data_IF_152733883709
#
_entry.id   IF_152733883709
#
_cell.length_a   1.000
_cell.length_b   1.000
_cell.length_c   1.000
_cell.angle_alpha   90.00
_cell.angle_beta   90.00
_cell.angle_gamma   90.00
#
_symmetry.space_group_name_H-M   'P 1'
#
loop_
_entity.id
_entity.type
_entity.pdbx_description
1 polymer ?
#
# COMPACT_ATOMS: atom_id res chain seq x y z
N UNK A 1 -13.02 15.07 25.62
CA UNK A 1 -13.09 14.15 25.26
C UNK A 1 -13.98 13.44 24.20
N UNK A 2 -15.38 13.41 23.92
CA UNK A 2 -15.76 13.49 23.02
C UNK A 2 -15.62 14.21 21.95
N UNK A 3 -15.42 15.15 21.84
CA UNK A 3 -14.71 16.10 20.92
C UNK A 3 -13.48 16.11 20.05
N UNK A 4 -12.69 15.42 20.74
CA UNK A 4 -11.25 15.15 20.25
C UNK A 4 -11.08 13.81 19.24
N UNK A 5 -12.37 12.69 19.74
CA UNK A 5 -12.03 11.58 19.13
C UNK A 5 -13.56 12.24 17.65
N UNK A 6 -14.14 13.20 17.83
CA UNK A 6 -14.79 13.06 16.75
C UNK A 6 -13.97 14.23 15.40
N UNK A 7 -12.76 14.88 16.12
CA UNK A 7 -12.03 15.85 15.00
C UNK A 7 -11.18 14.94 14.60
N UNK A 8 -10.36 13.79 15.34
CA UNK A 8 -9.83 12.84 15.02
C UNK A 8 -10.45 12.04 13.79
N UNK A 9 -11.92 11.67 14.18
CA UNK A 9 -12.53 11.01 12.99
C UNK A 9 -12.86 12.02 11.74
N UNK A 10 -12.92 12.96 11.85
CA UNK A 10 -13.48 14.33 10.47
C UNK A 10 -11.89 14.43 9.69
N UNK A 11 -10.89 14.71 10.78
CA UNK A 11 -9.70 15.29 9.76
C UNK A 11 -9.46 14.22 9.21
N UNK A 12 -8.91 12.29 9.57
CA UNK A 12 -8.66 11.66 8.93
C UNK A 12 -9.32 11.14 7.55
N UNK A 13 -11.23 11.44 8.27
CA UNK A 13 -11.97 11.10 7.10
C UNK A 13 -11.54 12.39 5.89
N UNK A 14 -11.34 12.99 6.14
CA UNK A 14 -10.96 14.27 5.03
C UNK A 14 -9.66 14.16 4.51
N UNK A 15 -8.72 13.53 5.20
CA UNK A 15 -7.18 13.28 4.55
C UNK A 15 -7.59 11.99 3.64
N UNK A 16 -8.63 11.13 4.04
CA UNK A 16 -9.27 9.87 2.98
C UNK A 16 -10.09 10.20 2.01
N UNK A 17 -10.42 11.22 2.32
CA UNK A 17 -11.16 11.88 0.50
C UNK A 17 -10.15 12.62 -0.10
N UNK A 18 -9.36 13.35 0.52
CA UNK A 18 -8.52 13.90 -0.48
C UNK A 18 -6.86 13.34 -0.91
N UNK A 19 -6.83 12.59 -0.51
CA UNK A 19 -5.68 11.42 -0.71
C UNK A 19 -5.53 10.36 -1.57
N UNK A 20 -4.87 10.13 -2.41
CA UNK A 20 -4.78 9.00 -3.21
C UNK A 20 -3.80 7.76 -2.69
N UNK A 21 -3.88 7.58 -1.27
CA UNK A 21 -3.12 6.56 -0.56
C UNK A 21 -1.51 6.40 -0.61
N UNK A 22 -0.65 5.08 -0.57
CA UNK A 22 0.64 5.00 -0.73
C UNK A 22 1.61 6.19 0.35
N UNK A 23 2.77 6.94 -0.71
CA UNK A 23 3.26 7.89 0.57
C UNK A 23 2.80 8.93 0.41
N UNK A 24 1.83 9.20 -0.57
CA UNK A 24 1.23 10.41 -1.03
C UNK A 24 0.45 11.22 0.13
N UNK A 25 0.01 10.57 1.18
CA UNK A 25 -1.03 11.13 1.85
C UNK A 25 0.08 11.39 3.60
N UNK A 26 1.50 10.81 3.19
CA UNK A 26 1.99 11.22 4.60
C UNK A 26 2.53 12.64 4.44
N UNK A 27 2.52 13.56 3.76
CA UNK A 27 2.55 15.16 4.02
C UNK A 27 1.27 16.00 4.02
N UNK A 28 -0.22 15.30 3.71
CA UNK A 28 -1.36 15.70 4.13
C UNK A 28 -1.78 14.98 5.72
N UNK A 29 -1.09 14.23 6.08
CA UNK A 29 -1.57 13.83 7.56
C UNK A 29 -0.32 14.63 8.18
N UNK A 30 0.79 15.07 8.01
CA UNK A 30 1.95 16.04 8.86
C UNK A 30 1.49 17.10 8.99
N UNK A 31 0.57 17.75 8.17
CA UNK A 31 0.45 19.22 7.82
C UNK A 31 -1.00 19.26 8.70
N UNK A 32 -1.92 18.01 8.96
CA UNK A 32 -3.39 18.04 9.38
C UNK A 32 -2.71 18.06 11.19
N UNK A 33 -2.08 16.96 11.33
CA UNK A 33 -1.20 16.44 12.76
C UNK A 33 -0.58 18.08 13.38
N UNK A 34 0.33 18.63 12.70
CA UNK A 34 1.20 20.09 12.84
C UNK A 34 -0.01 20.72 13.25
N UNK A 35 -1.33 20.88 12.68
CA UNK A 35 -1.98 22.22 12.38
C UNK A 35 -3.00 22.08 14.20
N UNK A 36 -3.42 20.74 14.18
CA UNK A 36 -3.96 20.48 15.59
C UNK A 36 -3.25 20.33 16.73
N UNK A 37 -2.17 20.56 16.68
CA UNK A 37 -0.82 20.65 17.62
C UNK A 37 -0.55 19.13 18.54
N UNK A 38 -1.24 18.18 17.66
CA UNK A 38 -1.22 16.38 18.28
C UNK A 38 -0.07 16.20 18.39
N UNK A 39 1.35 16.44 17.69
CA UNK A 39 1.91 16.17 17.62
C UNK A 39 3.58 16.63 16.85
N UNK A 40 4.67 16.63 16.77
CA UNK A 40 5.83 16.78 16.53
C UNK A 40 5.81 16.88 15.04
N UNK A 41 6.53 17.10 13.69
CA UNK A 41 7.40 16.71 12.96
C UNK A 41 7.85 15.74 13.03
N UNK A 42 8.69 15.32 14.28
CA UNK A 42 9.61 14.35 14.61
C UNK A 42 9.06 12.89 14.66
N UNK A 43 8.06 13.00 15.59
CA UNK A 43 7.11 11.98 16.02
C UNK A 43 6.26 11.50 14.68
N UNK A 44 5.66 12.27 13.93
CA UNK A 44 5.22 12.01 12.89
C UNK A 44 5.96 10.82 11.73
N UNK A 45 7.34 11.49 11.64
CA UNK A 45 8.56 10.60 11.45
C UNK A 45 8.35 9.24 11.68
N UNK A 46 8.51 9.46 13.12
CA UNK A 46 8.91 7.86 13.98
C UNK A 46 7.61 7.11 13.52
N UNK A 47 5.92 7.81 13.54
CA UNK A 47 5.07 6.54 13.07
C UNK A 47 5.13 6.37 11.73
N UNK A 48 5.31 6.63 10.65
CA UNK A 48 5.61 6.71 9.54
C UNK A 48 6.63 5.66 8.91
N UNK A 49 7.67 5.75 10.05
CA UNK A 49 8.38 4.46 9.66
C UNK A 49 7.95 3.21 10.28
N UNK A 50 7.25 3.44 11.83
CA UNK A 50 6.72 2.18 11.99
C UNK A 50 5.63 1.62 11.21
N UNK A 51 4.65 2.65 10.34
CA UNK A 51 3.76 2.35 9.66
C UNK A 51 4.31 1.79 8.22
N UNK A 52 5.17 1.53 7.60
CA UNK A 52 6.03 1.38 7.02
C UNK A 52 6.48 -0.06 6.78
N UNK A 53 7.08 -0.38 8.91
CA UNK A 53 7.75 -1.69 8.98
C UNK A 53 6.17 -2.56 8.96
N UNK A 54 5.19 -1.68 9.42
CA UNK A 54 3.88 -2.89 9.46
C UNK A 54 3.15 -3.38 8.19
N UNK A 55 3.18 -4.62 8.27
CA UNK A 55 2.39 -5.00 6.38
C UNK A 55 1.06 -4.73 6.85
N UNK A 56 0.56 -3.85 5.84
CA UNK A 56 -0.72 -3.34 5.37
C UNK A 56 -0.58 -2.06 4.18
N UNK A 57 -1.92 -1.42 4.40
CA UNK A 57 -1.82 -0.12 4.08
C UNK A 57 -1.11 1.02 4.96
N UNK A 58 -0.30 1.74 4.29
CA UNK A 58 0.90 2.70 4.81
C UNK A 58 -0.62 4.21 5.58
N UNK A 59 -1.63 3.67 4.72
CA UNK A 59 -2.95 4.50 4.91
C UNK A 59 -3.27 4.47 6.63
N UNK A 60 -3.72 3.14 6.40
CA UNK A 60 -4.55 3.23 7.93
C UNK A 60 -3.40 2.90 8.72
N UNK A 61 -2.62 2.19 8.95
CA UNK A 61 -1.16 1.96 9.87
C UNK A 61 -0.99 3.31 10.75
N UNK A 62 -0.64 4.69 9.84
CA UNK A 62 -0.27 6.07 10.10
C UNK A 62 -1.33 6.65 10.63
N UNK A 63 -2.95 6.21 10.36
CA UNK A 63 -3.72 6.83 11.06
C UNK A 63 -4.20 6.42 12.29
N UNK A 64 -3.94 4.86 12.21
CA UNK A 64 -4.05 4.02 13.89
C UNK A 64 -2.81 4.39 14.57
N UNK A 65 -2.08 4.66 14.05
CA UNK A 65 -0.30 5.19 15.02
C UNK A 65 -0.85 6.53 15.57
N UNK A 66 -1.35 7.63 14.76
CA UNK A 66 -1.48 9.31 15.28
C UNK A 66 -2.65 9.09 16.25
N UNK A 67 -3.81 8.36 15.81
CA UNK A 67 -4.83 8.26 16.83
C UNK A 67 -4.79 7.63 17.81
N UNK A 68 -3.48 6.45 18.15
CA UNK A 68 -2.99 5.81 19.21
C UNK A 68 -2.47 6.68 20.15
N UNK A 69 -1.26 7.74 19.48
CA UNK A 69 -0.69 8.59 19.96
C UNK A 69 -1.28 9.77 20.88
N UNK A 70 -2.36 10.36 19.98
CA UNK A 70 -3.17 11.54 20.39
C UNK A 70 -3.97 11.06 21.17
N UNK A 71 -4.87 9.71 21.58
CA UNK A 71 -5.54 9.75 22.27
C UNK A 71 -6.01 8.24 22.73
N UNK A 72 -5.08 7.48 22.60
CA UNK A 72 -5.00 6.06 22.56
C UNK A 72 -6.28 5.24 22.24
N UNK A 73 -6.25 3.88 22.66
CA UNK A 73 -7.14 2.96 21.82
C UNK A 73 -7.96 3.74 21.34
N UNK A 74 -9.01 4.52 22.07
CA UNK A 74 -10.32 4.71 21.37
C UNK A 74 -9.84 5.74 20.04
N UNK A 75 -8.96 6.58 20.57
CA UNK A 75 -8.08 7.37 19.42
C UNK A 75 -7.78 6.66 17.96
N UNK A 76 -7.41 5.93 18.40
CA UNK A 76 -6.81 4.59 17.30
C UNK A 76 -7.98 4.17 15.95
N UNK A 77 -8.83 4.21 17.13
CA UNK A 77 -10.32 3.54 16.41
C UNK A 77 -11.06 4.96 15.54
N UNK A 78 -11.13 5.57 16.26
CA UNK A 78 -11.23 6.58 15.26
C UNK A 78 -10.87 7.06 14.31
N UNK A 79 -9.68 7.43 14.69
CA UNK A 79 -8.69 8.06 13.35
C UNK A 79 -8.91 6.47 12.27
N UNK A 80 -8.72 5.42 12.29
CA UNK A 80 -8.65 4.04 11.53
C UNK A 80 -10.14 4.14 10.68
N UNK A 81 -11.17 4.42 11.26
CA UNK A 81 -12.66 4.55 11.02
C UNK A 81 -12.69 5.30 10.23
N UNK A 82 -12.00 6.60 10.39
CA UNK A 82 -12.38 8.11 9.51
C UNK A 82 -11.72 7.55 7.97
N UNK A 83 -10.10 7.03 7.91
CA UNK A 83 -9.66 7.19 6.95
C UNK A 83 -10.26 6.16 6.28
N UNK A 84 -11.03 5.36 6.76
CA UNK A 84 -11.29 4.15 5.92
C UNK A 84 -13.25 4.47 5.47
N UNK A 85 -13.79 5.52 5.82
CA UNK A 85 -15.02 6.22 5.32
C UNK A 85 -14.86 6.41 3.80
N UNK A 86 -13.87 6.70 3.15
CA UNK A 86 -14.50 6.64 1.65
C UNK A 86 -14.28 5.91 1.01
N UNK A 87 -13.34 5.11 0.76
CA UNK A 87 -13.53 3.37 0.46
C UNK A 87 -14.95 2.61 1.06
N UNK A 88 -14.99 2.78 1.82
CA UNK A 88 -16.28 2.40 2.57
C UNK A 88 -17.68 2.86 1.72
N UNK A 89 -17.82 3.96 1.97
CA UNK A 89 -18.65 5.17 0.97
C UNK A 89 -18.56 4.33 -0.28
N UNK A 90 -17.71 4.93 -1.20
CA UNK A 90 -17.68 4.59 -2.70
C UNK A 90 -18.12 2.88 -2.75
N UNK A 91 -17.21 2.03 -1.97
CA UNK A 91 -17.17 0.98 -2.36
C UNK A 91 -19.00 0.44 -2.36
N UNK A 92 -19.82 1.34 -1.15
CA UNK A 92 -20.88 0.94 -1.00
C UNK A 92 -21.94 1.50 -1.88
N UNK A 93 -21.71 2.65 -2.47
CA UNK A 93 -22.02 3.31 -3.91
C UNK A 93 -22.10 2.12 -5.04
N UNK A 94 -21.04 1.94 -5.71
CA UNK A 94 -20.89 1.29 -6.68
C UNK A 94 -21.62 0.15 -6.50
N UNK A 95 -21.12 -0.68 -5.51
CA UNK A 95 -22.14 -1.82 -5.04
C UNK A 95 -23.58 -1.88 -5.23
N UNK A 96 -24.08 -0.63 -5.03
CA UNK A 96 -25.34 -0.26 -4.83
C UNK A 96 -25.69 0.26 -6.77
N UNK A 97 -25.00 0.49 -7.09
CA UNK A 97 -25.24 0.59 -8.63
C UNK A 97 -24.96 -0.40 -9.29
N UNK A 98 -24.18 -1.32 -9.05
CA UNK A 98 -24.11 -2.63 -9.88
C UNK A 98 -25.02 -3.30 -10.08
N UNK A 99 -25.61 -3.55 -8.54
CA UNK A 99 -26.86 -4.27 -8.66
C UNK A 99 -28.05 -3.90 -8.70
N UNK A 100 -28.30 -2.68 -8.74
CA UNK A 100 -28.93 -2.05 -9.80
C UNK A 100 -29.47 -2.08 -11.54
N UNK A 101 -28.40 -2.41 -12.08
CA UNK A 101 -28.21 -2.54 -13.57
C UNK A 101 -27.57 -4.41 -13.90
N UNK A 102 -27.55 -4.60 -12.66
CA UNK A 102 -27.23 -6.35 -12.59
C UNK A 102 -28.60 -6.63 -14.12
N UNK A 103 -27.95 -7.37 -15.11
CA UNK A 103 -28.69 -7.51 -16.35
C UNK A 103 -28.49 -6.45 -17.43
N UNK A 104 -27.00 -6.31 -17.11
CA UNK A 104 -27.47 -5.32 -18.58
C UNK A 104 -25.69 -5.74 -19.23
N UNK A 105 -26.26 -6.16 -20.31
CA UNK A 105 -24.65 -6.89 -20.90
C UNK A 105 -23.63 -5.98 -20.88
N UNK A 106 -23.94 -4.78 -21.14
CA UNK A 106 -22.76 -3.73 -21.09
C UNK A 106 -22.11 -4.02 -19.77
N UNK A 107 -22.69 -3.41 -18.86
CA UNK A 107 -22.14 -3.31 -17.40
C UNK A 107 -21.29 -4.82 -17.39
N UNK A 108 -22.11 -5.98 -17.73
CA UNK A 108 -21.38 -7.58 -17.22
C UNK A 108 -20.24 -7.45 -17.96
N UNK A 109 -20.01 -7.27 -19.60
CA UNK A 109 -19.37 -7.00 -20.24
C UNK A 109 -17.71 -6.27 -19.67
N UNK A 110 -17.88 -5.15 -19.39
CA UNK A 110 -17.28 -4.52 -18.43
C UNK A 110 -16.41 -4.75 -17.68
N UNK A 111 -17.29 -5.28 -16.47
CA UNK A 111 -16.91 -5.42 -15.55
C UNK A 111 -15.53 -7.33 -15.45
N UNK A 112 -16.10 -8.17 -16.45
CA UNK A 112 -15.44 -9.45 -17.28
C UNK A 112 -13.83 -8.98 -17.49
N UNK A 113 -13.70 -7.71 -18.31
CA UNK A 113 -12.68 -6.83 -18.30
C UNK A 113 -11.86 -6.61 -17.55
N UNK A 114 -12.31 -6.38 -16.23
CA UNK A 114 -11.64 -5.81 -15.41
C UNK A 114 -10.36 -7.18 -14.79
N UNK A 115 -10.84 -8.02 -15.17
CA UNK A 115 -9.60 -8.94 -13.93
C UNK A 115 -8.63 -9.03 -15.10
N UNK A 116 -8.78 -9.42 -16.74
CA UNK A 116 -7.56 -9.48 -17.32
C UNK A 116 -6.68 -8.23 -17.43
N UNK A 117 -7.29 -7.14 -17.09
CA UNK A 117 -6.72 -5.40 -17.18
C UNK A 117 -6.11 -5.66 -15.97
N UNK A 118 -6.67 -6.17 -14.79
CA UNK A 118 -5.58 -6.03 -13.50
C UNK A 118 -4.61 -7.14 -13.64
N UNK A 119 -4.19 -8.19 -13.94
CA UNK A 119 -3.34 -9.14 -14.31
C UNK A 119 -2.33 -8.50 -15.28
N UNK A 120 -2.70 -8.09 -16.61
CA UNK A 120 -1.85 -6.69 -17.26
C UNK A 120 -1.24 -6.03 -16.73
N UNK A 121 -1.86 -5.04 -15.60
CA UNK A 121 -1.61 -3.92 -15.23
C UNK A 121 -0.35 -4.88 -13.65
N UNK A 122 -0.81 -5.89 -13.27
CA UNK A 122 0.65 -6.52 -12.28
C UNK A 122 1.78 -7.04 -13.35
N UNK A 123 1.21 -7.60 -14.23
CA UNK A 123 2.66 -7.97 -15.16
C UNK A 123 3.32 -6.84 -15.27
N UNK A 124 2.83 -5.14 -15.82
CA UNK A 124 3.64 -4.73 -16.55
C UNK A 124 4.29 -4.01 -15.20
N UNK A 125 3.59 -3.99 -14.05
CA UNK A 125 4.58 -3.56 -12.90
C UNK A 125 5.62 -4.36 -12.66
N UNK A 126 5.45 -5.45 -13.16
CA UNK A 126 6.65 -6.87 -12.50
C UNK A 126 7.91 -6.83 -13.34
N UNK A 127 7.57 -6.44 -14.52
CA UNK A 127 8.35 -6.07 -15.58
C UNK A 127 9.31 -4.95 -15.87
N UNK A 128 8.58 -3.81 -15.06
CA UNK A 128 9.07 -2.52 -15.23
C UNK A 128 10.03 -2.68 -14.05
N UNK A 129 9.48 -3.12 -12.35
CA UNK A 129 10.34 -3.56 -11.64
C UNK A 129 11.57 -4.43 -11.82
N UNK A 130 11.03 -5.63 -12.52
CA UNK A 130 12.50 -6.38 -12.99
C UNK A 130 13.47 -6.03 -13.76
N UNK A 131 13.02 -4.77 -14.91
CA UNK A 131 14.26 -3.74 -15.41
C UNK A 131 14.85 -3.44 -14.51
N UNK A 132 14.47 -2.29 -13.63
CA UNK A 132 15.17 -1.43 -13.06
C UNK A 132 15.85 -2.21 -12.06
N UNK A 133 15.22 -3.43 -11.36
CA UNK A 133 16.32 -4.48 -10.70
C UNK A 133 17.55 -4.96 -11.57
N UNK A 134 17.01 -5.72 -12.93
CA UNK A 134 18.36 -6.60 -13.19
C UNK A 134 19.02 -5.76 -14.51
N UNK A 135 18.69 -4.92 -14.48
CA UNK A 135 19.25 -3.71 -15.89
C UNK A 135 19.42 -1.97 -15.50
N UNK A 136 20.76 -1.49 -14.72
CA UNK A 136 20.89 -0.45 -13.67
C UNK A 136 21.24 0.24 -15.11
N UNK A 137 20.87 1.38 -14.85
CA UNK A 137 21.14 2.47 -16.21
C UNK A 137 21.72 2.23 -17.38
N UNK A 138 21.02 3.39 -17.91
CA UNK A 138 21.22 3.57 -19.69
C UNK A 138 22.86 3.81 -19.83
N UNK A 139 23.66 3.65 -19.16
CA UNK A 139 24.73 4.52 -19.39
C UNK A 139 26.10 4.31 -20.35
N UNK A 140 26.20 2.70 -19.97
CA UNK A 140 27.47 2.07 -21.01
C UNK A 140 27.22 0.76 -21.50
N UNK A 141 26.96 0.56 -22.91
CA UNK A 141 26.83 -0.84 -23.60
C UNK A 141 26.30 -1.88 -22.59
N UNK A 142 25.53 -2.24 -24.15
CA UNK A 142 23.87 -3.03 -24.06
C UNK A 142 24.17 -4.59 -24.00
N UNK A 143 25.09 -4.87 -23.15
CA UNK A 143 25.54 -6.14 -22.70
C UNK A 143 26.48 -6.70 -21.77
N UNK A 144 27.24 -6.07 -20.74
CA UNK A 144 28.32 -6.08 -19.95
C UNK A 144 27.81 -5.75 -18.11
N UNK A 145 26.76 -5.78 -17.88
CA UNK A 145 26.21 -6.19 -16.34
C UNK A 145 25.43 -6.46 -15.88
N UNK A 146 24.72 -7.33 -16.76
CA UNK A 146 23.69 -8.85 -16.32
C UNK A 146 24.08 -9.20 -15.17
N UNK A 147 23.78 -9.17 -13.57
CA UNK A 147 23.77 -9.72 -13.00
C UNK A 147 23.41 -11.24 -12.89
N UNK A 148 23.36 -11.84 -13.11
CA UNK A 148 23.32 -13.55 -12.81
C UNK A 148 23.12 -13.76 -11.92
N UNK A 149 23.30 -13.27 -10.64
CA UNK A 149 23.28 -13.34 -9.22
C UNK A 149 21.55 -13.11 -9.00
N UNK A 150 21.53 -12.14 -9.28
CA UNK A 150 20.03 -11.49 -9.11
C UNK A 150 18.57 -12.17 -9.98
N UNK A 151 19.39 -12.70 -10.88
CA UNK A 151 18.08 -13.40 -12.12
C UNK A 151 18.10 -14.98 -11.41
N UNK A 152 18.97 -15.41 -10.92
CA UNK A 152 19.37 -16.38 -10.39
C UNK A 152 18.31 -16.72 -9.15
N UNK A 153 18.42 -15.51 -7.84
CA UNK A 153 17.57 -15.35 -6.91
C UNK A 153 15.98 -14.96 -7.02
N UNK A 154 16.01 -14.54 -8.59
CA UNK A 154 14.08 -14.10 -8.92
C UNK A 154 13.85 -16.12 -9.30
N UNK A 155 14.69 -16.30 -10.00
CA UNK A 155 13.96 -18.08 -10.46
C UNK A 155 13.92 -18.98 -9.66
N UNK A 156 14.93 -18.90 -8.81
CA UNK A 156 14.71 -19.70 -7.17
C UNK A 156 13.70 -19.25 -6.72
N UNK A 157 13.31 -18.28 -6.03
CA UNK A 157 12.19 -17.98 -5.02
C UNK A 157 11.04 -17.49 -6.66
N UNK A 158 10.93 -17.37 -7.83
CA UNK A 158 9.97 -18.04 -7.93
C UNK A 158 9.28 -19.66 -8.23
N UNK A 159 10.23 -20.16 -8.20
CA UNK A 159 10.20 -22.20 -8.25
C UNK A 159 9.80 -22.12 -6.71
N UNK A 160 10.15 -22.02 -5.89
CA UNK A 160 9.64 -21.72 -4.26
C UNK A 160 8.17 -21.39 -4.26
N UNK A 161 8.24 -20.35 -4.67
CA UNK A 161 6.51 -19.91 -4.65
C UNK A 161 5.80 -21.02 -5.52
N UNK A 162 5.97 -21.48 -6.60
CA UNK A 162 5.30 -21.82 -7.43
C UNK A 162 5.16 -23.61 -7.59
N UNK A 163 5.85 -23.97 -6.82
CA UNK A 163 5.77 -25.33 -6.88
C UNK A 163 6.11 -25.97 -5.08
N UNK A 164 6.21 -24.95 -4.22
CA UNK A 164 6.23 -25.62 -2.90
C UNK A 164 5.22 -25.31 -1.92
N UNK A 165 4.64 -24.12 -2.42
CA UNK A 165 3.12 -23.45 -1.85
C UNK A 165 4.07 -22.85 -0.25
N UNK A 166 5.42 -22.27 -0.43
CA UNK A 166 5.60 -21.89 1.12
C UNK A 166 4.96 -19.95 1.04
N UNK A 167 4.84 -19.80 2.07
CA UNK A 167 3.97 -18.33 2.52
C UNK A 167 5.29 -17.54 1.71
N UNK A 168 4.33 -16.22 1.53
CA UNK A 168 5.82 -15.15 1.10
C UNK A 168 6.37 -14.77 1.94
N UNK A 169 6.11 -14.52 3.19
CA UNK A 169 7.17 -14.05 4.29
C UNK A 169 8.40 -14.77 3.91
N UNK A 170 8.36 -16.32 4.38
CA UNK A 170 9.33 -17.07 4.02
C UNK A 170 10.44 -16.83 2.75
N UNK A 171 9.63 -16.79 1.62
CA UNK A 171 10.07 -16.56 0.75
C UNK A 171 11.37 -15.41 0.70
N UNK A 172 10.22 -14.21 0.72
CA UNK A 172 11.03 -13.08 1.18
C UNK A 172 12.43 -13.48 2.00
N UNK A 173 11.99 -13.62 2.90
CA UNK A 173 13.12 -14.09 4.01
C UNK A 173 14.53 -14.86 3.29
N UNK A 174 13.95 -16.30 2.56
CA UNK A 174 15.26 -16.99 1.44
C UNK A 174 16.00 -16.18 0.91
N UNK A 175 15.01 -15.27 0.21
CA UNK A 175 15.58 -14.18 -1.06
C UNK A 175 16.62 -13.35 -0.46
N UNK A 176 16.21 -12.39 0.80
CA UNK A 176 17.18 -11.86 1.18
C UNK A 176 18.80 -12.47 2.17
N UNK A 177 18.40 -13.82 2.44
CA UNK A 177 19.54 -14.48 2.81
C UNK A 177 20.74 -14.82 1.69
N UNK A 178 19.30 -15.56 0.25
CA UNK A 178 20.64 -15.06 -0.66
C UNK A 178 20.54 -13.97 -1.68
N UNK A 179 20.28 -12.74 -0.76
CA UNK A 179 20.75 -11.67 -1.49
C UNK A 179 22.15 -10.96 -0.45
N UNK A 180 22.15 -11.29 0.81
CA UNK A 180 23.18 -10.93 1.47
C UNK A 180 24.51 -11.98 1.02
N UNK A 181 24.06 -13.36 0.92
CA UNK A 181 25.26 -13.91 0.34
C UNK A 181 26.06 -13.98 -1.17
N UNK A 182 24.93 -13.80 -1.98
CA UNK A 182 25.40 -14.33 -3.30
C UNK A 182 25.39 -12.26 -4.47
N UNK A 183 24.54 -11.18 -3.50
CA UNK A 183 24.20 -9.84 -4.02
C UNK A 183 25.79 -9.33 -4.11
#
# INVERSE_FOLDING_TARGET
MMELYLELFLSFMRIGFCSFGGTTMVPVINDEVLSHGWMTAAEVIDIVAVAEMTPGSLGINCATFVGLRTAGIPGALSASFGVMMPSLTLSMAAAGFIFQLNGNPWLESALRGVRPVSLGMLAAAAVTLGITTYWREAGSMWFSTIHWNQILIALVSLYLLLQKNISIPKTILIAAILGLLIG
#
